data_IF_997167296578
#
_entry.id   IF_997167296578
#
_cell.length_a   1.000
_cell.length_b   1.000
_cell.length_c   1.000
_cell.angle_alpha   90.00
_cell.angle_beta   90.00
_cell.angle_gamma   90.00
#
_symmetry.space_group_name_H-M   'P 1'
#
loop_
_entity.id
_entity.type
_entity.pdbx_description
1 polymer ?
#
# COMPACT_ATOMS: atom_id res chain seq x y z
N UNK A 1 -20.69 -4.39 2.77
CA UNK A 1 -21.39 -3.20 3.77
C UNK A 1 -22.62 -3.33 4.40
N UNK A 2 -22.94 -2.76 5.42
CA UNK A 2 -23.93 -2.87 6.09
C UNK A 2 -25.01 -1.91 5.52
N UNK A 3 -25.13 -1.21 4.79
CA UNK A 3 -25.61 -0.15 4.20
C UNK A 3 -24.70 0.31 2.82
N UNK A 4 -25.21 0.87 1.88
CA UNK A 4 -24.83 1.40 0.21
C UNK A 4 -24.40 0.30 -0.61
N UNK A 5 -23.86 1.00 -1.41
CA UNK A 5 -23.53 -0.47 -2.37
C UNK A 5 -22.03 -0.23 -2.88
N UNK A 6 -20.95 -0.97 -3.05
CA UNK A 6 -19.48 -0.52 -3.59
C UNK A 6 -19.73 -1.20 -4.92
N UNK A 7 -18.60 -0.45 -5.52
CA UNK A 7 -18.34 -1.11 -6.87
C UNK A 7 -16.53 -0.79 -7.35
N UNK A 8 -16.09 -1.62 -7.67
CA UNK A 8 -14.94 -2.07 -8.11
C UNK A 8 -14.85 -1.78 -9.49
N UNK A 9 -14.08 -1.35 -10.72
CA UNK A 9 -14.24 -0.79 -12.21
C UNK A 9 -15.55 -1.40 -12.69
N UNK A 10 -16.50 -0.31 -11.69
CA UNK A 10 -18.23 -0.94 -12.03
C UNK A 10 -18.37 -2.23 -11.74
N UNK A 11 -17.85 -2.97 -11.25
CA UNK A 11 -18.31 -4.54 -10.56
C UNK A 11 -18.32 -4.89 -8.89
N UNK A 12 -19.27 -5.18 -8.74
CA UNK A 12 -19.64 -5.60 -7.03
C UNK A 12 -18.58 -6.12 -6.69
N UNK A 13 -17.94 -6.14 -5.57
CA UNK A 13 -16.52 -6.59 -5.22
C UNK A 13 -16.95 -8.79 -4.59
N UNK A 14 -16.01 -9.37 -5.84
CA UNK A 14 -16.30 -10.88 -6.00
C UNK A 14 -14.99 -11.43 -6.76
N UNK A 15 -14.84 -12.38 -7.30
CA UNK A 15 -13.80 -13.26 -7.92
C UNK A 15 -13.16 -12.18 -8.78
N UNK A 16 -13.76 -11.85 -9.98
CA UNK A 16 -13.63 -11.16 -11.01
C UNK A 16 -12.37 -9.36 -10.69
N UNK A 17 -13.23 -9.10 -8.89
CA UNK A 17 -12.64 -7.65 -8.68
C UNK A 17 -11.29 -8.18 -8.09
N UNK A 18 -11.35 -9.53 -7.35
CA UNK A 18 -9.59 -9.81 -6.80
C UNK A 18 -8.89 -9.86 -7.66
N UNK A 19 -9.11 -10.23 -9.23
CA UNK A 19 -8.38 -10.17 -9.97
C UNK A 19 -7.04 -9.39 -10.15
N UNK A 20 -7.95 -7.73 -10.03
CA UNK A 20 -7.44 -6.40 -10.41
C UNK A 20 -7.21 -5.81 -9.15
N UNK A 21 -7.31 -6.51 -7.96
CA UNK A 21 -6.99 -5.54 -6.96
C UNK A 21 -5.90 -6.43 -6.10
N UNK A 22 -4.62 -5.24 -5.75
CA UNK A 22 -3.87 -5.61 -4.75
C UNK A 22 -3.98 -5.09 -3.13
N UNK A 23 -3.68 -6.09 -2.51
CA UNK A 23 -4.14 -5.41 -1.09
C UNK A 23 -3.30 -5.78 -0.10
N UNK A 24 -2.76 -4.55 0.86
CA UNK A 24 -1.30 -4.71 1.70
C UNK A 24 -2.40 -4.58 3.00
N UNK A 25 -2.72 -5.36 3.88
CA UNK A 25 -3.41 -5.25 5.34
C UNK A 25 -2.15 -4.67 5.93
N UNK A 26 -2.64 -4.07 6.92
CA UNK A 26 -1.73 -3.65 7.87
C UNK A 26 -1.25 -5.01 9.08
N UNK A 27 -2.31 -5.68 9.82
CA UNK A 27 -2.07 -7.08 9.87
C UNK A 27 -0.85 -8.23 9.22
N UNK A 28 0.20 -8.79 9.62
CA UNK A 28 0.51 -10.16 9.21
C UNK A 28 -0.42 -11.50 8.82
N UNK A 29 -0.38 -11.35 7.88
CA UNK A 29 -1.26 -12.42 7.54
C UNK A 29 -0.38 -13.51 6.40
N UNK A 30 0.66 -13.40 6.19
CA UNK A 30 1.74 -14.60 5.57
C UNK A 30 2.19 -15.86 6.53
N UNK A 31 1.75 -17.43 5.66
CA UNK A 31 2.18 -17.93 7.03
C UNK A 31 3.79 -18.07 6.97
N UNK A 32 3.73 -18.18 8.39
CA UNK A 32 5.14 -17.91 8.83
C UNK A 32 6.12 -19.27 8.76
N UNK A 33 5.87 -20.31 8.20
CA UNK A 33 6.13 -21.33 7.91
C UNK A 33 6.94 -21.67 6.60
N UNK A 34 6.44 -20.60 5.65
CA UNK A 34 7.00 -20.37 4.81
C UNK A 34 8.37 -19.57 4.45
N UNK A 35 9.38 -20.07 3.38
CA UNK A 35 10.34 -19.42 2.87
C UNK A 35 9.80 -18.19 2.48
N UNK A 36 10.56 -16.71 2.05
CA UNK A 36 10.19 -16.20 1.23
C UNK A 36 10.33 -16.25 -0.38
N UNK A 37 10.88 -17.01 -0.77
CA UNK A 37 11.00 -17.69 -2.28
C UNK A 37 9.44 -18.54 -2.59
N UNK A 38 9.26 -19.21 -1.72
CA UNK A 38 7.98 -20.00 -1.57
C UNK A 38 6.65 -19.33 -1.95
N UNK A 39 6.67 -17.84 -0.96
CA UNK A 39 5.94 -17.16 -0.96
C UNK A 39 6.08 -16.74 -2.25
N UNK A 40 6.73 -16.36 -3.33
CA UNK A 40 7.09 -15.26 -4.50
C UNK A 40 6.13 -16.89 -5.55
N UNK A 41 6.59 -17.82 -5.44
CA UNK A 41 5.88 -18.73 -6.25
C UNK A 41 4.54 -18.73 -5.70
N UNK A 42 4.37 -18.95 -4.36
CA UNK A 42 2.47 -18.96 -4.29
C UNK A 42 2.59 -17.74 -4.98
N UNK A 43 2.43 -16.72 -5.00
CA UNK A 43 1.55 -15.55 -5.42
C UNK A 43 1.36 -15.62 -7.14
N UNK A 44 2.94 -16.18 -7.79
CA UNK A 44 2.73 -16.47 -9.00
C UNK A 44 1.83 -17.85 -9.29
N UNK A 45 1.56 -18.44 -8.99
CA UNK A 45 1.07 -19.19 -9.36
C UNK A 45 -0.77 -19.09 -8.99
N UNK A 46 -0.62 -18.13 -7.98
CA UNK A 46 -2.17 -17.93 -7.53
C UNK A 46 -3.00 -16.85 -8.38
N UNK A 47 -1.88 -15.56 -8.81
CA UNK A 47 -2.28 -14.31 -9.76
C UNK A 47 -1.08 -14.00 -11.01
N UNK A 48 -2.31 -13.99 -12.16
CA UNK A 48 -1.67 -14.87 -13.47
C UNK A 48 -1.31 -12.97 -13.76
N UNK A 49 -1.14 -12.15 -12.98
CA UNK A 49 -0.42 -10.96 -13.20
C UNK A 49 0.45 -10.32 -12.22
N UNK A 50 1.37 -11.52 -11.96
CA UNK A 50 2.24 -11.65 -10.25
C UNK A 50 3.25 -11.42 -11.63
N UNK A 51 4.26 -10.48 -11.39
CA UNK A 51 5.54 -10.12 -11.65
C UNK A 51 6.60 -10.77 -10.97
N UNK A 52 7.22 -12.59 -11.10
CA UNK A 52 8.67 -12.73 -10.04
C UNK A 52 9.91 -12.09 -10.25
N UNK A 53 10.04 -11.57 -11.40
CA UNK A 53 10.99 -10.99 -11.53
C UNK A 53 11.56 -9.92 -10.69
N UNK A 54 9.83 -9.25 -11.01
CA UNK A 54 10.02 -7.48 -10.26
C UNK A 54 10.26 -8.04 -8.58
N UNK A 55 9.46 -8.95 -8.06
CA UNK A 55 9.57 -9.38 -6.64
C UNK A 55 10.62 -9.66 -6.60
N UNK A 56 11.82 -10.48 -7.13
CA UNK A 56 13.16 -10.69 -6.73
C UNK A 56 14.44 -9.73 -6.91
N UNK A 57 13.81 -8.75 -7.66
CA UNK A 57 14.54 -7.66 -7.88
C UNK A 57 14.36 -6.20 -6.66
N UNK A 58 12.93 -5.93 -6.17
CA UNK A 58 12.86 -5.66 -4.76
C UNK A 58 13.79 -6.11 -3.52
N UNK A 59 13.52 -7.46 -3.83
CA UNK A 59 13.87 -8.24 -2.57
C UNK A 59 15.46 -8.20 -2.52
N UNK A 60 16.10 -8.14 -3.56
CA UNK A 60 17.65 -7.67 -3.97
C UNK A 60 18.22 -6.53 -3.00
N UNK A 61 16.86 -5.45 -3.63
CA UNK A 61 17.53 -4.04 -2.94
C UNK A 61 17.11 -4.02 -1.63
N UNK A 62 16.40 -4.20 -0.85
CA UNK A 62 16.13 -4.42 0.08
C UNK A 62 16.51 -5.44 1.20
N UNK A 63 17.76 -6.13 0.56
CA UNK A 63 18.37 -7.05 1.54
C UNK A 63 18.02 -8.21 2.17
N UNK A 64 16.78 -8.58 1.28
CA UNK A 64 15.84 -9.71 1.73
C UNK A 64 16.14 -11.27 1.59
N UNK A 65 16.94 -11.93 2.07
CA UNK A 65 17.09 -13.54 1.71
C UNK A 65 16.17 -14.63 1.74
N UNK A 66 15.83 -14.79 0.06
CA UNK A 66 14.53 -15.19 -0.55
C UNK A 66 14.49 -16.78 0.16
N UNK A 67 15.61 -17.15 0.84
CA UNK A 67 15.61 -18.78 1.55
C UNK A 67 15.66 -18.61 3.01
N UNK A 68 15.57 -17.29 3.85
CA UNK A 68 14.85 -17.51 4.94
C UNK A 68 13.46 -17.83 5.19
N UNK A 69 12.88 -18.13 6.10
CA UNK A 69 11.72 -18.34 6.21
C UNK A 69 11.47 -17.41 7.36
N UNK A 70 9.96 -16.95 6.82
CA UNK A 70 8.96 -15.75 7.38
C UNK A 70 9.58 -15.68 9.07
N UNK A 71 9.10 -16.46 9.84
CA UNK A 71 9.09 -16.56 11.34
C UNK A 71 10.37 -16.03 11.57
N UNK A 72 11.95 -16.07 10.86
CA UNK A 72 12.86 -15.50 11.34
C UNK A 72 12.97 -14.40 10.97
N UNK A 73 12.55 -13.37 10.71
CA UNK A 73 12.30 -12.06 9.76
C UNK A 73 12.04 -11.06 11.06
N UNK A 74 12.45 -10.30 11.17
CA UNK A 74 12.11 -8.95 11.93
C UNK A 74 10.66 -8.81 11.22
N UNK A 75 9.77 -7.76 12.86
CA UNK A 75 8.55 -7.29 11.97
C UNK A 75 8.50 -6.56 10.67
N UNK A 76 9.52 -5.36 10.62
CA UNK A 76 9.26 -4.39 9.46
C UNK A 76 9.88 -5.19 8.16
N UNK A 77 10.86 -6.35 8.20
CA UNK A 77 11.26 -7.67 7.32
C UNK A 77 10.16 -8.11 6.86
N UNK A 78 8.92 -9.06 7.61
CA UNK A 78 8.23 -9.25 6.98
C UNK A 78 7.22 -8.25 6.39
N UNK A 79 7.17 -7.27 7.17
CA UNK A 79 6.18 -5.88 6.71
C UNK A 79 6.74 -6.01 4.69
N UNK A 80 8.15 -5.26 4.58
CA UNK A 80 9.02 -5.87 3.88
C UNK A 80 8.24 -6.48 2.29
N UNK A 81 8.35 -7.48 2.95
CA UNK A 81 8.47 -8.82 2.08
C UNK A 81 6.28 -8.98 1.27
N UNK A 82 5.55 -8.68 2.66
CA UNK A 82 4.20 -8.16 2.07
C UNK A 82 4.11 -7.27 1.50
N UNK A 83 5.02 -6.10 1.06
CA UNK A 83 4.90 -5.20 0.24
C UNK A 83 5.34 -5.20 -0.66
N UNK A 84 6.42 -6.07 -0.76
CA UNK A 84 7.17 -6.53 -1.89
C UNK A 84 6.29 -7.56 -2.72
N UNK A 85 5.46 -8.47 -2.07
CA UNK A 85 4.03 -9.50 -2.88
C UNK A 85 2.88 -8.40 -3.45
N UNK A 86 2.24 -7.66 -2.47
CA UNK A 86 1.39 -6.47 -3.40
C UNK A 86 1.95 -6.17 -4.44
N UNK A 87 3.03 -4.92 -4.52
CA UNK A 87 3.52 -4.52 -5.51
C UNK A 87 4.35 -5.11 -6.79
N UNK A 88 4.29 -6.31 -6.74
CA UNK A 88 4.73 -7.45 -7.91
C UNK A 88 3.68 -7.44 -8.71
N UNK A 89 2.32 -7.67 -8.10
CA UNK A 89 0.99 -7.13 -8.93
C UNK A 89 1.61 -6.10 -10.09
N UNK A 90 0.45 -6.38 -11.38
CA UNK A 90 -0.23 -5.53 -12.30
C UNK A 90 -1.49 -5.18 -11.79
N UNK A 91 -2.14 -4.99 -10.58
CA UNK A 91 -3.42 -4.73 -10.42
C UNK A 91 -3.78 -3.14 -10.94
N UNK A 92 -5.33 -3.10 -11.04
CA UNK A 92 -5.77 -1.53 -11.37
C UNK A 92 -6.36 -0.73 -9.74
N UNK A 93 -5.90 -1.73 -9.20
CA UNK A 93 -6.37 -1.00 -7.87
C UNK A 93 -5.57 -1.37 -6.60
N UNK A 94 -4.56 -0.57 -6.09
CA UNK A 94 -3.89 -1.53 -4.95
C UNK A 94 -4.50 -0.56 -3.50
N UNK A 95 -4.60 -1.12 -2.32
CA UNK A 95 -5.11 -0.90 -1.60
C UNK A 95 -4.38 -1.50 -0.11
N UNK A 96 -3.57 -0.08 -0.03
CA UNK A 96 -2.27 -0.49 0.63
C UNK A 96 -2.33 0.06 2.06
N UNK A 97 -2.63 -0.61 3.58
CA UNK A 97 -2.85 -0.31 4.98
C UNK A 97 -1.58 -0.27 5.54
N UNK A 98 -0.81 1.29 6.00
CA UNK A 98 -0.15 1.62 7.00
C UNK A 98 0.74 0.86 5.81
N UNK A 99 1.68 0.99 4.81
CA UNK A 99 2.74 0.31 4.02
C UNK A 99 4.18 1.02 4.56
N UNK A 100 3.72 1.83 5.07
CA UNK A 100 5.51 2.12 5.37
C UNK A 100 5.23 2.34 7.31
N UNK A 101 4.25 1.44 8.12
CA UNK A 101 3.66 2.23 9.45
C UNK A 101 5.50 1.55 10.60
N UNK A 102 5.59 0.51 10.28
CA UNK A 102 6.50 -0.50 10.72
C UNK A 102 8.10 -0.64 10.51
N UNK A 103 8.43 0.42 9.11
CA UNK A 103 9.73 0.36 8.62
C UNK A 103 10.39 1.11 8.73
N UNK A 104 11.98 1.20 9.11
CA UNK A 104 12.70 2.28 9.03
C UNK A 104 12.99 3.60 8.19
N UNK A 105 13.32 4.87 8.71
CA UNK A 105 13.12 5.80 8.39
C UNK A 105 13.87 5.88 6.88
N UNK A 106 15.25 4.70 6.45
CA UNK A 106 15.81 4.95 5.54
C UNK A 106 15.41 4.14 4.50
N UNK A 107 14.33 2.73 4.55
CA UNK A 107 13.91 2.26 4.03
C UNK A 107 12.51 2.84 3.03
N UNK A 108 11.74 3.89 3.89
CA UNK A 108 10.74 4.82 3.86
C UNK A 108 10.88 4.82 2.23
N UNK A 109 11.82 5.97 2.35
CA UNK A 109 11.27 6.87 0.58
C UNK A 109 12.11 5.42 -0.30
N UNK A 110 12.48 4.43 -0.21
CA UNK A 110 12.61 3.48 -1.19
C UNK A 110 11.65 2.82 -1.27
N UNK A 111 10.72 2.58 -0.51
CA UNK A 111 9.23 1.45 -0.74
C UNK A 111 8.49 3.02 -1.03
N UNK A 112 8.00 4.18 -0.55
CA UNK A 112 7.09 5.23 -1.79
C UNK A 112 7.96 5.18 -3.10
N UNK A 113 9.11 5.45 -3.51
CA UNK A 113 9.85 5.23 -4.45
C UNK A 113 9.26 3.91 -5.33
N UNK A 114 9.17 2.84 -5.03
CA UNK A 114 9.09 1.62 -5.42
C UNK A 114 7.09 1.49 -5.60
N UNK A 115 6.34 2.09 -4.38
CA UNK A 115 4.78 2.10 -5.08
C UNK A 115 4.58 2.92 -6.13
N UNK A 116 5.53 4.20 -6.29
CA UNK A 116 5.32 5.16 -7.49
C UNK A 116 5.91 4.79 -8.79
N UNK A 117 6.88 3.66 -8.80
CA UNK A 117 7.91 3.45 -10.21
C UNK A 117 7.13 2.24 -10.63
N UNK A 118 5.99 1.42 -9.24
CA UNK A 118 5.45 -0.15 -10.23
C UNK A 118 4.20 -0.13 -10.12
N UNK A 119 3.45 1.05 -10.13
CA UNK A 119 1.84 0.92 -10.79
C UNK A 119 1.96 1.34 -12.15
N UNK A 120 0.77 0.71 -13.20
CA UNK A 120 0.50 1.51 -14.30
C UNK A 120 0.20 2.77 -14.24
N UNK A 121 0.58 3.56 -15.13
CA UNK A 121 -0.70 4.78 -15.18
C UNK A 121 -1.91 4.82 -15.05
N UNK A 122 -2.88 3.95 -15.76
CA UNK A 122 -4.10 3.89 -15.36
C UNK A 122 -4.53 2.64 -13.83
N UNK A 123 -3.54 2.79 -12.88
CA UNK A 123 -4.00 2.35 -12.23
C UNK A 123 -4.10 3.22 -10.86
N UNK A 124 -4.94 2.49 -9.90
CA UNK A 124 -5.16 3.66 -8.73
C UNK A 124 -4.62 2.52 -7.44
N UNK A 125 -4.12 3.75 -6.57
CA UNK A 125 -3.17 3.58 -5.12
C UNK A 125 -3.94 4.39 -4.13
N UNK A 126 -4.46 3.34 -2.86
CA UNK A 126 -5.08 4.01 -2.15
C UNK A 126 -4.36 3.57 -0.90
N UNK A 127 -3.98 4.51 -0.07
CA UNK A 127 -2.74 4.22 1.06
C UNK A 127 -3.82 5.05 2.43
N UNK A 128 -3.98 3.86 3.16
CA UNK A 128 -4.40 4.71 4.50
C UNK A 128 -2.84 4.91 5.50
N UNK A 129 -2.91 5.76 5.90
CA UNK A 129 -1.87 5.94 7.08
C UNK A 129 -1.83 7.17 8.09
N UNK A 130 -1.09 7.31 9.16
CA UNK A 130 -1.34 8.45 9.99
C UNK A 130 0.69 9.24 9.66
N UNK A 131 1.34 8.69 8.48
CA UNK A 131 2.43 9.11 8.43
C UNK A 131 2.46 10.03 7.52
N UNK A 132 1.46 11.00 7.39
CA UNK A 132 1.07 12.16 6.57
C UNK A 132 2.14 12.59 5.25
N UNK A 133 3.34 13.27 6.86
CA UNK A 133 4.13 13.86 5.84
C UNK A 133 5.55 13.34 5.28
N UNK A 134 4.95 11.84 5.20
CA UNK A 134 6.22 10.72 4.76
C UNK A 134 5.51 10.50 3.17
N UNK A 135 4.55 10.50 2.92
CA UNK A 135 3.76 10.23 2.27
C UNK A 135 3.03 11.47 1.32
N UNK A 136 3.46 12.98 1.68
CA UNK A 136 2.86 14.30 1.42
C UNK A 136 3.01 14.53 -0.46
N UNK A 137 4.36 14.09 -0.32
CA UNK A 137 5.56 14.31 -1.85
C UNK A 137 4.36 13.98 -2.79
N UNK A 138 3.83 12.64 -2.51
CA UNK A 138 3.61 11.82 -3.79
C UNK A 138 1.99 11.33 -3.56
N UNK A 139 1.57 12.19 -2.88
CA UNK A 139 -0.19 12.42 -3.03
C UNK A 139 -1.12 13.33 -3.91
N UNK A 140 -1.93 12.75 -4.86
CA UNK A 140 -2.83 13.52 -5.89
C UNK A 140 -4.15 14.21 -4.96
N UNK A 141 -4.16 13.62 -3.79
CA UNK A 141 -5.93 13.53 -3.32
C UNK A 141 -5.49 13.08 -1.71
N UNK A 142 -6.57 13.72 -1.21
CA UNK A 142 -6.77 13.16 0.80
C UNK A 142 -7.72 13.33 0.74
N UNK A 143 -8.20 11.75 1.54
CA UNK A 143 -9.77 11.57 2.19
C UNK A 143 -9.21 11.68 3.76
N UNK A 144 -9.87 12.86 4.77
CA UNK A 144 -9.79 12.47 6.09
C UNK A 144 -11.20 12.13 6.30
N UNK A 145 -10.84 11.20 7.39
CA UNK A 145 -11.98 10.22 8.02
C UNK A 145 -11.73 10.93 9.82
N UNK A 146 -12.96 11.64 10.51
CA UNK A 146 -13.51 11.86 11.48
C UNK A 146 -14.78 11.28 12.14
N UNK A 147 -14.16 9.89 13.16
CA UNK A 147 -15.40 9.93 13.74
C UNK A 147 -16.62 8.63 12.83
N UNK A 148 -15.86 8.14 11.81
CA UNK A 148 -16.37 7.39 10.78
C UNK A 148 -17.26 7.96 9.60
N UNK A 149 -17.04 9.16 9.36
CA UNK A 149 -17.19 10.15 8.56
C UNK A 149 -16.36 11.07 7.70
N UNK A 150 -16.48 11.04 6.56
CA UNK A 150 -15.68 12.12 5.48
C UNK A 150 -15.70 13.47 6.36
N UNK A 151 -14.51 13.89 6.71
CA UNK A 151 -14.39 15.43 7.20
C UNK A 151 -14.39 16.07 6.05
N UNK A 152 -13.61 15.84 4.97
CA UNK A 152 -12.84 16.41 3.83
C UNK A 152 -12.14 15.18 3.03
N UNK A 153 -12.46 15.93 1.88
CA UNK A 153 -11.86 15.31 0.45
C UNK A 153 -11.60 16.04 -0.26
N UNK A 154 -10.17 16.50 -1.20
CA UNK A 154 -9.51 17.59 -1.30
C UNK A 154 -8.22 16.93 -2.37
N UNK A 155 -7.72 17.68 -3.12
CA UNK A 155 -6.65 17.31 -3.52
C UNK A 155 -4.98 17.91 -2.74
N UNK A 156 -4.31 18.23 -2.77
CA UNK A 156 -2.99 17.97 -2.05
C UNK A 156 -2.79 19.89 -2.89
N UNK A 157 -3.15 20.17 -4.26
CA UNK A 157 -3.16 21.14 -4.45
C UNK A 157 -3.82 22.27 -3.98
N UNK A 158 -5.53 21.83 -4.08
CA UNK A 158 -6.68 23.03 -3.71
C UNK A 158 -6.03 23.11 -1.90
N UNK A 159 -5.48 22.35 -1.17
CA UNK A 159 -5.47 22.66 0.30
C UNK A 159 -3.90 23.31 0.51
N UNK A 160 -3.15 23.54 -0.64
CA UNK A 160 -1.98 24.39 -0.55
C UNK A 160 -2.44 25.66 -0.74
N UNK A 161 -3.36 26.00 -2.22
CA UNK A 161 -3.81 27.03 -2.44
C UNK A 161 -4.72 27.97 -1.99
N UNK A 162 -5.81 27.16 -1.32
CA UNK A 162 -6.69 27.73 -0.40
C UNK A 162 -6.83 27.83 0.64
N UNK A 163 -5.67 26.77 1.24
CA UNK A 163 -5.74 27.26 3.04
C UNK A 163 -4.15 27.39 3.33
N UNK A 164 -3.00 27.89 2.27
CA UNK A 164 -1.77 27.92 2.72
C UNK A 164 -1.07 27.16 2.83
N UNK A 165 -1.20 25.63 3.57
CA UNK A 165 -0.64 24.99 4.45
C UNK A 165 -0.60 23.44 3.74
N UNK A 166 0.27 22.71 4.77
CA UNK A 166 0.87 21.33 4.34
C UNK A 166 -0.50 20.54 4.25
N UNK A 167 -0.46 19.43 3.72
CA UNK A 167 -1.85 18.06 3.99
C UNK A 167 -1.80 17.98 5.32
N UNK A 168 -0.21 17.44 6.10
CA UNK A 168 -0.16 17.62 7.67
C UNK A 168 -0.85 18.54 8.21
N UNK A 169 -0.24 19.59 8.50
CA UNK A 169 -0.48 21.03 9.00
C UNK A 169 -2.35 21.09 8.57
N UNK A 170 -2.93 20.84 7.55
CA UNK A 170 -4.41 21.05 7.48
C UNK A 170 -5.11 19.58 8.36
N UNK A 171 -4.80 18.46 8.41
CA UNK A 171 -4.56 17.12 9.09
C UNK A 171 -4.55 17.83 10.77
N UNK A 172 -3.81 18.40 10.89
CA UNK A 172 -3.46 18.67 12.64
C UNK A 172 -4.37 19.56 12.93
N UNK A 173 -4.26 20.83 11.79
CA UNK A 173 -5.87 21.36 12.49
C UNK A 173 -7.41 21.22 12.65
N UNK A 174 -7.64 20.26 11.83
CA UNK A 174 -9.06 19.59 11.29
C UNK A 174 -9.31 18.79 12.48
N UNK A 175 -7.83 18.32 13.18
CA UNK A 175 -8.29 17.47 14.19
C UNK A 175 -7.44 17.52 15.30
N UNK A 176 -7.83 19.12 15.75
CA UNK A 176 -7.13 19.22 17.15
C UNK A 176 -8.34 19.04 18.06
N UNK A 177 -7.76 18.48 18.97
CA UNK A 177 -8.52 18.15 20.80
C UNK A 177 -8.89 19.50 21.39
#
# INVERSE_FOLDING_TARGET
PTEGSITIAGSVPGPATKEIVSYLPDAAWLPDWMRVEQLVEMFHDFYADFDPARAGEMLAKLELDPKAPLKTLSKGNKEKVQLILAMSRAAKLYLLDEPIGGVDPAARDYILHTILSNYSEDATVVISTHLIGDIEPVLDEAIFLKEGKIFAHRTVDEIRETEGMSVDEYFREGFKC
#
